data_IF_034299547850
#
_entry.id   IF_034299547850
#
_cell.length_a   1.000
_cell.length_b   1.000
_cell.length_c   1.000
_cell.angle_alpha   90.00
_cell.angle_beta   90.00
_cell.angle_gamma   90.00
#
_symmetry.space_group_name_H-M   'P 1'
#
loop_
_entity.id
_entity.type
_entity.pdbx_description
1 polymer ?
#
# COMPACT_ATOMS: atom_id res chain seq x y z
N UNK A 1 18.07 -6.72 -2.85
CA UNK A 1 17.23 -7.39 -4.08
C UNK A 1 16.82 -7.54 -4.98
N UNK A 2 16.21 -5.84 -5.11
CA UNK A 2 15.26 -5.63 -6.20
C UNK A 2 15.92 -5.60 -7.56
N UNK A 3 17.58 -4.73 -7.56
CA UNK A 3 18.13 -4.57 -9.08
C UNK A 3 19.23 -4.60 -8.77
N UNK A 4 20.11 -6.35 -8.55
CA UNK A 4 21.21 -6.57 -7.98
C UNK A 4 22.32 -5.47 -8.33
N UNK A 5 22.12 -4.38 -8.29
CA UNK A 5 23.00 -3.27 -8.60
C UNK A 5 22.56 -2.07 -7.55
N UNK A 6 23.67 -1.37 -7.00
CA UNK A 6 23.44 -0.28 -6.06
C UNK A 6 23.32 1.26 -6.47
N UNK A 7 23.05 1.26 -7.44
CA UNK A 7 23.31 2.40 -8.02
C UNK A 7 22.32 2.39 -9.41
N UNK A 8 21.15 2.86 -9.36
CA UNK A 8 20.11 3.13 -10.95
C UNK A 8 19.76 4.53 -10.54
N UNK A 9 19.72 5.67 -11.62
CA UNK A 9 19.16 6.81 -11.39
C UNK A 9 17.68 6.37 -11.96
N UNK A 10 16.75 6.80 -11.05
CA UNK A 10 15.30 6.88 -10.64
C UNK A 10 15.29 8.02 -11.90
N UNK A 11 14.81 7.60 -13.05
CA UNK A 11 14.38 8.84 -13.69
C UNK A 11 13.29 9.91 -13.71
N UNK A 12 13.87 11.17 -13.34
CA UNK A 12 12.46 11.95 -12.62
C UNK A 12 11.27 12.49 -13.15
N UNK A 13 10.11 12.42 -12.35
CA UNK A 13 8.59 12.90 -12.83
C UNK A 13 8.98 13.73 -14.19
N UNK A 14 9.41 14.71 -13.86
CA UNK A 14 9.64 15.79 -15.38
C UNK A 14 10.18 15.34 -16.53
N UNK A 15 11.23 14.09 -16.52
CA UNK A 15 11.60 13.82 -17.35
C UNK A 15 10.73 12.75 -18.26
N UNK A 16 10.14 11.92 -17.67
CA UNK A 16 9.01 11.45 -17.59
C UNK A 16 7.55 11.81 -18.69
N UNK A 17 7.42 13.25 -17.48
CA UNK A 17 6.45 14.00 -18.11
C UNK A 17 6.74 13.94 -19.36
N UNK A 18 7.85 14.99 -19.70
CA UNK A 18 8.38 15.67 -21.11
C UNK A 18 8.29 14.41 -22.68
N UNK A 19 8.51 13.02 -21.80
CA UNK A 19 8.51 11.90 -23.10
C UNK A 19 6.99 11.08 -23.09
N UNK A 20 6.55 11.93 -22.36
CA UNK A 20 4.87 11.44 -22.48
C UNK A 20 4.21 12.52 -23.35
N UNK A 21 4.39 13.78 -23.10
CA UNK A 21 3.65 14.70 -23.84
C UNK A 21 4.43 14.92 -25.25
N UNK A 22 5.62 14.35 -25.43
CA UNK A 22 5.98 14.46 -26.91
C UNK A 22 5.75 12.94 -27.55
N UNK A 23 5.15 11.81 -26.87
CA UNK A 23 4.51 10.50 -27.83
C UNK A 23 2.73 10.89 -27.55
N UNK A 24 2.63 11.54 -26.94
CA UNK A 24 0.63 11.44 -26.67
C UNK A 24 0.08 12.73 -26.92
N UNK A 25 0.96 13.22 -26.44
CA UNK A 25 0.26 15.37 -27.15
C UNK A 25 -0.11 15.73 -25.65
N UNK A 26 -0.13 17.30 -25.65
CA UNK A 26 -0.09 17.72 -24.35
C UNK A 26 -1.45 17.71 -23.58
N UNK A 27 -0.79 17.04 -22.20
CA UNK A 27 -1.66 16.54 -21.33
C UNK A 27 -0.75 16.08 -19.94
N UNK A 28 -2.03 16.06 -18.76
CA UNK A 28 -0.90 15.76 -17.43
C UNK A 28 -0.97 14.28 -17.11
N UNK A 29 0.20 13.72 -17.59
CA UNK A 29 0.09 12.38 -17.28
C UNK A 29 0.76 11.98 -15.76
N UNK A 30 1.32 12.70 -14.69
CA UNK A 30 1.64 12.64 -13.50
C UNK A 30 0.81 12.13 -12.76
N UNK A 31 0.63 10.79 -12.20
CA UNK A 31 -0.54 10.40 -11.17
C UNK A 31 -0.59 11.44 -10.03
N UNK A 32 -1.93 11.33 -9.88
CA UNK A 32 -2.42 12.10 -8.28
C UNK A 32 -0.70 11.45 -7.02
N UNK A 33 -0.10 12.23 -7.16
CA UNK A 33 1.51 11.74 -6.05
C UNK A 33 0.77 11.40 -4.81
N UNK A 34 -0.10 12.70 -4.51
CA UNK A 34 -0.61 12.87 -2.92
C UNK A 34 -1.11 11.36 -2.48
N UNK A 35 -2.24 10.99 -3.34
CA UNK A 35 -2.88 9.63 -3.33
C UNK A 35 -2.33 8.60 -2.91
N UNK A 36 -1.20 8.52 -4.04
CA UNK A 36 -0.29 7.42 -4.64
C UNK A 36 0.11 7.19 -3.10
N UNK A 37 1.26 8.21 -2.78
CA UNK A 37 1.64 7.97 -1.61
C UNK A 37 0.99 7.77 0.04
N UNK A 38 -0.67 8.22 0.19
CA UNK A 38 -1.08 8.02 1.01
C UNK A 38 -1.62 6.29 1.37
N UNK A 39 -2.27 6.27 -0.16
CA UNK A 39 -2.84 4.89 -0.33
C UNK A 39 -1.63 3.64 0.17
N UNK A 40 -0.22 4.02 -0.67
CA UNK A 40 0.72 3.16 -0.12
C UNK A 40 1.03 2.90 1.42
N UNK A 41 0.82 3.95 2.26
CA UNK A 41 1.37 4.17 3.57
C UNK A 41 0.16 3.37 4.45
N UNK A 42 -1.33 3.40 4.31
CA UNK A 42 -2.34 2.75 4.52
C UNK A 42 -2.49 1.14 4.32
N UNK A 43 -2.07 0.96 3.23
CA UNK A 43 -1.68 -0.60 3.16
C UNK A 43 -0.70 -0.88 3.86
N UNK A 44 0.41 -0.58 3.53
CA UNK A 44 1.66 -1.38 4.67
C UNK A 44 1.16 -1.07 6.04
N UNK A 45 0.58 0.10 6.73
CA UNK A 45 0.29 0.63 7.59
C UNK A 45 -0.71 -0.42 8.52
N UNK A 46 -1.99 -0.78 7.61
CA UNK A 46 -2.62 -2.56 8.17
C UNK A 46 -1.83 -3.07 7.77
N UNK A 47 -1.14 -3.48 7.06
CA UNK A 47 -0.19 -5.04 6.67
C UNK A 47 0.39 -4.90 8.20
N UNK A 48 1.08 -4.17 8.49
CA UNK A 48 2.19 -4.37 9.45
C UNK A 48 1.42 -4.47 11.20
N UNK A 49 0.27 -3.61 10.95
CA UNK A 49 -0.73 -3.96 12.20
C UNK A 49 -1.14 -4.74 12.72
N UNK A 50 -1.62 -5.91 10.97
CA UNK A 50 -2.06 -7.24 10.97
C UNK A 50 -1.04 -7.93 11.78
N UNK A 51 0.31 -8.17 11.57
CA UNK A 51 1.14 -9.03 11.26
C UNK A 51 1.80 -8.59 13.32
N UNK A 52 1.65 -7.15 13.42
CA UNK A 52 2.13 -7.05 15.03
C UNK A 52 0.82 -7.72 16.22
N UNK A 53 -0.39 -7.33 15.70
CA UNK A 53 -1.41 -8.23 15.90
C UNK A 53 -1.58 -9.72 16.20
N UNK A 54 -0.96 -10.64 15.15
CA UNK A 54 -0.98 -11.57 15.33
C UNK A 54 0.30 -12.28 15.76
N UNK A 55 1.16 -11.09 16.06
CA UNK A 55 2.61 -11.50 16.41
C UNK A 55 1.95 -11.66 18.47
N UNK A 56 1.25 -10.33 18.91
CA UNK A 56 1.33 -10.13 19.92
C UNK A 56 0.02 -11.61 20.67
N UNK A 57 -0.80 -11.85 19.69
CA UNK A 57 -1.80 -12.94 20.11
C UNK A 57 -0.82 -14.19 19.94
N UNK A 58 0.10 -14.14 19.52
CA UNK A 58 0.45 -15.89 19.19
C UNK A 58 1.53 -15.62 20.55
N UNK A 59 2.39 -14.47 21.13
CA UNK A 59 2.44 -14.47 22.39
C UNK A 59 1.63 -15.12 23.98
N UNK A 60 0.49 -13.92 23.92
CA UNK A 60 -0.33 -14.07 24.62
C UNK A 60 -0.97 -15.46 24.88
N UNK A 61 -1.12 -16.29 23.57
CA UNK A 61 -1.67 -18.00 22.85
C UNK A 61 -0.65 -18.86 24.23
N UNK A 62 0.68 -18.80 23.53
CA UNK A 62 1.70 -19.36 24.25
C UNK A 62 1.80 -19.13 25.85
N UNK A 63 1.67 -18.17 26.29
CA UNK A 63 1.68 -17.46 27.46
C UNK A 63 -0.26 -18.27 28.33
N UNK A 64 -1.16 -18.62 27.71
CA UNK A 64 -2.47 -19.28 28.07
C UNK A 64 -3.14 -18.17 28.85
N UNK A 65 -2.96 -16.56 28.35
CA UNK A 65 -3.40 -15.82 29.00
C UNK A 65 -4.48 -15.09 27.84
N UNK A 66 -4.55 -16.21 26.72
CA UNK A 66 -5.23 -15.19 25.84
C UNK A 66 -7.00 -14.96 26.25
N UNK A 67 -7.29 -16.24 26.88
CA UNK A 67 -8.84 -15.64 27.12
C UNK A 67 -9.10 -15.13 28.19
N UNK A 68 -7.89 -14.51 29.08
CA UNK A 68 -7.85 -13.43 30.39
C UNK A 68 -8.19 -12.00 29.87
N UNK A 69 -7.33 -11.70 28.91
CA UNK A 69 -6.98 -10.34 28.39
C UNK A 69 -8.52 -10.15 26.93
N UNK A 70 -9.51 -9.73 27.97
CA UNK A 70 -10.88 -9.14 26.86
C UNK A 70 -10.57 -8.24 26.30
N UNK A 71 -9.73 -7.48 26.54
CA UNK A 71 -9.32 -5.81 25.86
C UNK A 71 -8.69 -6.23 24.55
N UNK A 72 -7.68 -7.44 24.34
CA UNK A 72 -7.52 -7.75 23.13
C UNK A 72 -8.01 -8.83 22.51
N UNK A 73 -8.88 -9.65 23.08
CA UNK A 73 -9.90 -9.95 22.04
C UNK A 73 -11.18 -8.95 21.34
N UNK A 74 -11.26 -8.33 21.82
CA UNK A 74 -12.29 -6.70 21.23
C UNK A 74 -11.59 -6.26 20.60
N UNK A 75 -10.32 -5.95 20.79
CA UNK A 75 -9.90 -5.65 19.45
C UNK A 75 -9.54 -6.42 18.31
N UNK A 76 -9.30 -7.61 18.52
CA UNK A 76 -8.94 -8.48 17.72
C UNK A 76 -10.50 -8.66 16.55
N UNK A 77 -11.85 -8.25 17.05
CA UNK A 77 -12.74 -8.20 16.61
C UNK A 77 -12.95 -6.92 15.45
N UNK A 78 -12.57 -6.04 16.13
CA UNK A 78 -12.19 -4.98 14.86
C UNK A 78 -11.22 -5.09 13.89
N UNK A 79 -10.04 -5.53 14.33
CA UNK A 79 -9.28 -6.07 13.29
C UNK A 79 -9.82 -7.23 12.24
N UNK A 80 -11.05 -7.63 12.08
CA UNK A 80 -11.85 -8.60 11.02
C UNK A 80 -12.10 -7.34 9.96
N UNK A 81 -12.25 -5.94 10.16
CA UNK A 81 -12.37 -5.32 9.16
C UNK A 81 -10.99 -4.55 8.29
N UNK A 82 -10.13 -4.64 8.83
CA UNK A 82 -8.67 -4.08 8.21
C UNK A 82 -8.51 -5.25 6.87
N UNK A 83 -8.42 -6.13 6.82
CA UNK A 83 -8.12 -6.86 5.68
C UNK A 83 -8.98 -6.13 4.49
N UNK A 84 -10.39 -6.07 4.92
CA UNK A 84 -10.95 -5.68 3.87
C UNK A 84 -10.70 -3.67 3.31
N UNK A 85 -10.31 -3.13 4.44
CA UNK A 85 -9.39 -1.73 3.67
C UNK A 85 -8.12 -1.90 3.43
N UNK A 86 -7.51 -2.80 3.21
CA UNK A 86 -6.51 -2.92 3.16
C UNK A 86 -6.13 -3.75 1.49
N UNK A 87 -7.69 -4.47 1.15
CA UNK A 87 -7.84 -4.90 0.02
C UNK A 87 -8.45 -3.82 -0.51
N UNK A 88 -9.25 -3.38 -0.13
CA UNK A 88 -9.51 -1.95 -0.89
C UNK A 88 -8.75 -0.64 -1.45
N UNK A 89 -7.51 -0.84 -0.22
CA UNK A 89 -6.68 0.38 -0.80
C UNK A 89 -5.37 -0.18 -1.59
N UNK A 90 -5.33 -1.71 -1.78
CA UNK A 90 -4.88 -2.61 -2.69
C UNK A 90 -4.99 -2.12 -4.35
N UNK A 91 -6.39 -2.16 -4.26
CA UNK A 91 -7.25 -2.43 -5.71
C UNK A 91 -6.90 -1.16 -6.31
N UNK A 92 -7.25 0.12 -5.32
CA UNK A 92 -7.51 1.63 -5.74
C UNK A 92 -5.53 2.11 -6.03
N UNK A 93 -4.49 1.54 -5.19
CA UNK A 93 -2.96 1.65 -5.82
C UNK A 93 -3.05 0.66 -7.21
N UNK A 94 -3.53 -0.01 -7.66
CA UNK A 94 -3.21 -1.15 -8.72
C UNK A 94 -4.30 -0.19 -9.97
N UNK A 95 -4.98 0.00 -9.92
CA UNK A 95 -6.23 0.63 -10.31
C UNK A 95 -5.88 2.36 -11.04
N UNK A 96 -5.03 2.96 -9.93
CA UNK A 96 -5.28 4.10 -9.89
C UNK A 96 -3.47 4.81 -10.99
N UNK A 97 -2.69 3.02 -10.95
CA UNK A 97 -1.22 2.95 -11.87
C UNK A 97 -2.07 2.75 -13.17
N UNK A 98 -2.76 2.02 -13.34
CA UNK A 98 -3.29 1.53 -14.26
C UNK A 98 -4.30 2.19 -15.63
N UNK A 99 -5.28 2.75 -14.90
CA UNK A 99 -6.38 3.40 -15.55
C UNK A 99 -5.96 5.09 -16.14
N UNK A 100 -4.69 5.36 -15.98
CA UNK A 100 -3.96 6.56 -16.80
C UNK A 100 -3.15 5.95 -17.92
N UNK A 101 -2.60 4.81 -18.06
CA UNK A 101 -1.77 4.31 -18.97
C UNK A 101 -2.99 3.73 -20.38
N UNK A 102 -4.55 3.80 -20.16
CA UNK A 102 -5.37 3.31 -20.98
C UNK A 102 -6.00 4.47 -21.38
N UNK A 103 -5.56 5.60 -20.73
CA UNK A 103 -5.93 7.14 -21.21
C UNK A 103 -4.93 7.87 -22.67
N UNK A 104 -3.74 6.69 -22.80
CA UNK A 104 -3.07 6.72 -23.55
C UNK A 104 -2.73 6.23 -24.77
N UNK A 105 -3.72 5.14 -24.59
CA UNK A 105 -3.78 4.62 -25.97
C UNK A 105 -5.19 4.67 -27.07
#
# INVERSE_FOLDING_TARGET
MAYQKFSGDVPGMLTLQKEYEAKFGPGDYIPPVKTTFWSFRIMVGAGMLMIFASMIGLYLSFRKKLETNKWFLRFMVGMIAFPFIANSAGWIMTEIGVSRGLSLV
#
